data_IF_815675848500
#
_entry.id   IF_815675848500
#
_cell.length_a   1.000
_cell.length_b   1.000
_cell.length_c   1.000
_cell.angle_alpha   90.00
_cell.angle_beta   90.00
_cell.angle_gamma   90.00
#
_symmetry.space_group_name_H-M   'P 1'
#
loop_
_entity.id
_entity.type
_entity.pdbx_description
1 polymer ?
#
# COMPACT_ATOMS: atom_id res chain seq x y z
N UNK A 1 -4.88 18.73 -9.29
CA UNK A 1 -3.32 18.24 -9.07
C UNK A 1 -4.19 16.81 -7.54
N UNK A 2 -5.07 16.89 -7.30
CA UNK A 2 -6.02 15.90 -6.41
C UNK A 2 -6.26 14.39 -6.76
N UNK A 3 -7.06 14.42 -7.78
CA UNK A 3 -7.38 13.62 -9.03
C UNK A 3 -6.59 12.18 -8.98
N UNK A 4 -5.31 12.50 -8.84
CA UNK A 4 -4.45 11.73 -9.46
C UNK A 4 -4.23 11.42 -7.87
N UNK A 5 -3.84 11.28 -6.79
CA UNK A 5 -3.54 11.51 -5.39
C UNK A 5 -3.92 10.61 -4.71
N UNK A 6 -5.71 11.31 -4.76
CA UNK A 6 -6.67 10.13 -4.95
C UNK A 6 -6.88 8.73 -5.70
N UNK A 7 -6.79 8.83 -6.81
CA UNK A 7 -7.20 7.69 -7.75
C UNK A 7 -5.28 6.76 -7.34
N UNK A 8 -4.47 7.05 -7.38
CA UNK A 8 -3.55 6.56 -6.40
C UNK A 8 -3.31 5.45 -4.97
N UNK A 9 -3.91 6.36 -4.37
CA UNK A 9 -4.61 6.14 -2.88
C UNK A 9 -4.99 5.21 -2.91
N UNK A 10 -6.51 5.25 -4.12
CA UNK A 10 -7.50 4.05 -4.54
C UNK A 10 -6.57 2.58 -4.78
N UNK A 11 -6.18 3.01 -5.48
CA UNK A 11 -5.73 1.75 -6.48
C UNK A 11 -4.63 0.77 -5.08
N UNK A 12 -3.62 1.65 -4.98
CA UNK A 12 -3.24 1.32 -3.57
C UNK A 12 -3.83 0.43 -2.40
N UNK A 13 -5.05 0.91 -2.00
CA UNK A 13 -5.65 0.27 -1.22
C UNK A 13 -6.22 -0.54 -1.63
N UNK A 14 -6.74 -0.87 -2.90
CA UNK A 14 -7.21 -1.94 -3.82
C UNK A 14 -6.47 -3.29 -3.93
N UNK A 15 -4.81 -2.67 -4.13
CA UNK A 15 -3.79 -3.37 -4.19
C UNK A 15 -3.47 -4.59 -2.74
N UNK A 16 -3.48 -3.43 -2.11
CA UNK A 16 -3.28 -3.78 -0.40
C UNK A 16 -4.06 -5.20 -0.02
N UNK A 17 -5.61 -4.68 -0.26
CA UNK A 17 -6.81 -5.12 -0.11
C UNK A 17 -6.71 -6.84 -1.00
N UNK A 18 -6.21 -6.91 -1.87
CA UNK A 18 -5.85 -8.20 -2.42
C UNK A 18 -4.80 -8.72 -2.11
N UNK A 19 -3.66 -7.84 -1.89
CA UNK A 19 -2.79 -8.84 -1.50
C UNK A 19 -2.90 -9.87 0.27
N UNK A 20 -3.99 -9.04 0.96
CA UNK A 20 -4.28 -9.41 2.11
C UNK A 20 -5.27 -10.99 2.13
N UNK A 21 -5.78 -10.82 0.82
CA UNK A 21 -6.35 -12.47 0.74
C UNK A 21 -5.77 -13.27 0.32
N UNK A 22 -4.91 -13.18 -0.48
CA UNK A 22 -4.19 -14.46 -0.74
C UNK A 22 -3.72 -14.04 0.14
N UNK A 23 -2.94 -13.71 0.94
CA UNK A 23 -2.50 -14.06 2.56
C UNK A 23 -3.34 -15.17 3.47
N UNK A 24 -4.28 -14.77 2.89
CA UNK A 24 -5.52 -15.02 3.63
C UNK A 24 -5.64 -14.49 5.37
N UNK A 25 -5.78 -13.13 4.77
CA UNK A 25 -5.38 -12.75 5.75
C UNK A 25 -6.98 -11.77 6.26
N UNK A 26 -7.53 -11.62 7.48
CA UNK A 26 -9.03 -11.26 7.67
C UNK A 26 -9.19 -10.01 7.28
N UNK A 27 -10.76 -8.86 7.17
CA UNK A 27 -10.07 -7.89 6.82
C UNK A 27 -10.79 -6.96 8.19
N UNK A 28 -10.49 -7.67 8.77
CA UNK A 28 -10.59 -7.12 10.43
C UNK A 28 -8.52 -7.32 11.10
N UNK A 29 -8.25 -7.95 10.40
CA UNK A 29 -6.86 -8.45 10.96
C UNK A 29 -5.95 -6.69 10.77
N UNK A 30 -5.06 -6.62 11.73
CA UNK A 30 -4.42 -5.30 11.46
C UNK A 30 -3.16 -5.56 10.77
N UNK A 31 -2.18 -4.88 10.09
CA UNK A 31 -1.16 -5.68 9.38
C UNK A 31 -0.54 -4.11 9.11
N UNK A 32 0.76 -4.78 9.15
CA UNK A 32 2.24 -3.91 8.48
C UNK A 32 2.20 -3.86 7.08
N UNK A 33 2.37 -2.65 6.55
CA UNK A 33 2.45 -2.17 5.35
C UNK A 33 3.80 -1.95 4.73
N UNK A 34 4.74 -2.58 3.71
CA UNK A 34 6.12 -1.65 3.22
C UNK A 34 5.78 -1.69 1.96
N UNK A 35 6.33 -0.92 1.36
CA UNK A 35 5.92 -0.71 -0.23
C UNK A 35 7.32 0.29 -0.51
N UNK A 36 8.02 -0.22 -2.00
CA UNK A 36 8.98 0.66 -2.08
C UNK A 36 8.46 1.95 -2.60
N UNK A 37 9.98 2.75 -2.23
CA UNK A 37 9.84 4.42 -2.21
C UNK A 37 10.22 4.62 -3.84
N UNK A 38 8.85 4.82 -3.93
CA UNK A 38 8.31 5.76 -5.18
C UNK A 38 8.27 7.28 -4.91
N UNK A 39 8.63 8.27 -5.55
CA UNK A 39 8.67 9.19 -5.47
C UNK A 39 7.23 9.69 -5.49
N UNK A 40 6.41 9.32 -7.03
CA UNK A 40 4.97 10.19 -6.72
C UNK A 40 3.98 9.11 -5.74
N UNK A 41 4.22 7.72 -5.47
CA UNK A 41 3.69 6.84 -5.08
C UNK A 41 3.67 7.27 -3.67
N UNK A 42 4.96 7.36 -2.91
CA UNK A 42 5.28 8.14 -1.38
C UNK A 42 4.76 9.51 -1.20
N UNK A 43 4.04 10.37 -2.07
CA UNK A 43 3.62 11.44 -1.92
C UNK A 43 2.52 11.48 -1.82
N UNK A 44 1.59 11.00 -3.31
CA UNK A 44 0.20 11.08 -3.19
C UNK A 44 -0.05 10.17 -1.81
N UNK A 45 0.41 8.71 -1.21
CA UNK A 45 0.31 7.70 -0.15
C UNK A 45 0.17 8.48 1.10
N UNK A 46 1.59 9.70 1.03
CA UNK A 46 1.58 10.27 2.71
C UNK A 46 0.33 11.76 2.76
N UNK A 47 0.11 11.93 1.51
CA UNK A 47 -0.95 12.49 1.35
C UNK A 47 -2.59 12.27 2.13
N UNK A 48 -2.71 11.02 1.88
CA UNK A 48 -3.93 9.91 1.86
C UNK A 48 -3.66 8.75 3.00
N UNK A 49 -2.15 9.10 4.13
CA UNK A 49 -1.89 8.22 4.85
C UNK A 49 -2.72 7.28 5.88
N UNK A 50 -3.77 8.59 6.26
CA UNK A 50 -4.42 8.09 7.43
C UNK A 50 -5.85 7.19 7.05
N UNK A 51 -6.41 7.78 5.44
CA UNK A 51 -7.03 7.35 4.53
C UNK A 51 -6.71 5.65 4.09
N UNK A 52 -5.71 5.41 3.86
CA UNK A 52 -5.27 4.53 3.40
C UNK A 52 -5.43 3.80 4.61
N UNK A 53 -4.53 3.89 5.57
CA UNK A 53 -4.31 2.90 6.95
C UNK A 53 -5.57 2.72 7.34
N UNK A 54 -6.43 3.48 7.42
CA UNK A 54 -8.21 3.42 7.67
C UNK A 54 -8.76 2.12 7.11
N UNK A 55 -8.52 2.45 5.76
CA UNK A 55 -9.34 1.06 4.76
C UNK A 55 -8.67 -0.32 4.77
N UNK A 56 -7.40 0.10 5.12
CA UNK A 56 -6.84 -1.80 4.81
C UNK A 56 -6.41 -2.39 6.27
N UNK A 57 -7.00 -1.27 7.24
CA UNK A 57 -6.30 -1.84 8.87
C UNK A 57 -4.68 -1.95 8.81
N UNK A 58 -4.31 -1.09 8.38
CA UNK A 58 -2.77 -1.03 8.40
C UNK A 58 -2.43 -0.17 10.02
N UNK A 59 -1.65 -0.76 10.74
CA UNK A 59 -0.91 -0.42 11.96
C UNK A 59 0.38 0.77 11.33
N UNK A 60 0.90 0.47 10.61
CA UNK A 60 2.19 0.98 9.51
C UNK A 60 2.45 0.96 8.19
N UNK A 61 2.41 2.18 7.86
CA UNK A 61 2.91 2.19 6.33
C UNK A 61 4.06 2.92 5.96
N UNK A 62 5.04 1.84 5.58
CA UNK A 62 6.65 2.10 5.63
C UNK A 62 7.16 2.20 3.95
N UNK A 63 7.99 3.05 3.51
CA UNK A 63 8.43 2.96 2.33
C UNK A 63 9.86 2.88 2.78
N UNK A 64 10.46 1.65 1.69
CA UNK A 64 11.86 1.65 1.50
C UNK A 64 12.29 1.53 0.28
N UNK A 65 13.25 1.93 -0.21
CA UNK A 65 14.07 2.22 -1.26
C UNK A 65 14.58 0.89 -1.98
N UNK A 66 14.43 0.15 -1.24
CA UNK A 66 14.26 -1.62 -1.73
C UNK A 66 13.66 -2.49 -0.95
N UNK A 67 12.74 -3.35 -1.35
CA UNK A 67 12.17 -4.25 -1.16
C UNK A 67 12.77 -5.48 -1.47
N UNK A 68 13.27 -7.20 -1.00
CA UNK A 68 13.81 -7.68 -1.13
C UNK A 68 12.37 -8.80 -1.01
N UNK A 69 11.63 -8.52 -0.44
CA UNK A 69 10.35 -9.78 0.16
C UNK A 69 9.48 -8.95 -0.43
N UNK A 70 8.23 -9.55 -0.81
CA UNK A 70 6.97 -8.97 -0.85
C UNK A 70 6.09 -9.23 -2.32
N UNK A 71 5.27 -8.87 -2.70
CA UNK A 71 4.69 -9.26 -3.97
C UNK A 71 4.95 -7.72 -4.90
N UNK A 72 4.98 -7.88 -5.99
CA UNK A 72 5.23 -6.92 -7.38
C UNK A 72 3.48 -6.02 -7.35
N UNK A 73 3.20 -5.03 -6.83
CA UNK A 73 2.04 -4.55 -7.74
C UNK A 73 2.85 -3.25 -8.65
N UNK A 74 1.59 -3.09 -9.50
CA UNK A 74 1.32 -2.15 -10.89
C UNK A 74 0.60 -1.14 -10.04
N UNK A 75 1.14 0.06 -9.82
CA UNK A 75 0.07 1.05 -9.65
C UNK A 75 1.09 2.22 -10.73
N UNK A 76 -0.26 3.25 -11.18
CA UNK A 76 -0.13 4.22 -12.06
C UNK A 76 1.33 3.46 -13.29
N UNK A 77 1.08 2.28 -13.82
CA UNK A 77 1.68 1.97 -14.70
C UNK A 77 3.34 1.39 -14.35
N UNK A 78 3.89 1.64 -12.81
CA UNK A 78 5.09 1.52 -12.21
C UNK A 78 4.80 0.49 -11.33
N UNK A 79 5.84 -0.63 -11.70
CA UNK A 79 5.90 -1.67 -10.66
C UNK A 79 6.87 -1.48 -9.20
N UNK A 80 6.18 -2.01 -8.35
CA UNK A 80 6.19 -1.40 -7.41
C UNK A 80 6.39 -2.82 -5.88
N UNK A 81 7.33 -3.00 -5.00
CA UNK A 81 7.47 -4.16 -4.50
C UNK A 81 6.16 -3.69 -3.15
N UNK A 82 5.30 -4.46 -2.62
CA UNK A 82 4.51 -4.45 -1.38
C UNK A 82 4.60 -5.52 -0.88
N UNK A 83 4.74 -5.41 0.85
CA UNK A 83 5.07 -6.40 1.77
C UNK A 83 3.79 -6.16 2.76
N UNK A 84 2.89 -7.17 2.82
CA UNK A 84 2.01 -6.97 4.31
C UNK A 84 2.27 -7.84 4.97
N UNK A 85 2.47 -7.73 6.43
CA UNK A 85 2.69 -8.63 7.55
C UNK A 85 1.50 -8.36 8.67
N UNK A 86 0.92 -9.43 9.00
CA UNK A 86 0.10 -9.68 10.21
C UNK A 86 0.73 -9.24 11.40
N UNK A 87 0.11 -8.13 12.37
CA UNK A 87 0.62 -7.71 13.41
C UNK A 87 0.39 -8.46 14.73
#
# INVERSE_FOLDING_TARGET
EELKKEGLSRELINRLQNLRKDKGLEVTDRINVKLTAASEVVNAANENLSYICTEILADSLVFEDSLTEGETIEIDGKELKALIQKN
#
